data_IF_866101307690
#
_entry.id   IF_866101307690
#
_cell.length_a   1.000
_cell.length_b   1.000
_cell.length_c   1.000
_cell.angle_alpha   90.00
_cell.angle_beta   90.00
_cell.angle_gamma   90.00
#
_symmetry.space_group_name_H-M   'P 1'
#
loop_
_entity.id
_entity.type
_entity.pdbx_description
1 polymer ?
#
# COMPACT_ATOMS: atom_id res chain seq x y z
N UNK A 1 -15.94 -5.54 -0.75
CA UNK A 1 -17.12 -6.26 -0.05
C UNK A 1 -18.03 -4.58 0.46
N UNK A 2 -18.26 -4.40 -0.48
CA UNK A 2 -18.55 -2.45 0.11
C UNK A 2 -17.29 -1.71 0.58
N UNK A 3 -17.02 -1.16 1.71
CA UNK A 3 -15.60 -0.34 2.27
C UNK A 3 -15.68 -0.71 3.80
N UNK A 4 -14.17 -0.33 4.01
CA UNK A 4 -14.13 -1.12 5.39
C UNK A 4 -14.02 -1.93 6.07
N UNK A 5 -13.88 -2.87 7.10
CA UNK A 5 -14.00 -3.83 7.48
C UNK A 5 -12.66 -4.65 7.26
N UNK A 6 -13.04 -5.50 6.01
CA UNK A 6 -12.59 -6.67 5.47
C UNK A 6 -12.47 -6.11 4.16
N UNK A 7 -12.78 -4.94 3.01
CA UNK A 7 -12.69 -4.53 2.21
C UNK A 7 -11.16 -5.02 1.44
N UNK A 8 -10.37 -4.42 2.20
CA UNK A 8 -8.44 -4.54 2.17
C UNK A 8 -7.88 -5.72 2.46
N UNK A 9 -8.79 -6.81 3.25
CA UNK A 9 -8.20 -7.51 3.90
C UNK A 9 -7.48 -8.89 2.98
N UNK A 10 -6.55 -8.59 2.48
CA UNK A 10 -6.20 -10.40 1.63
C UNK A 10 -6.42 -11.41 2.01
N UNK A 11 -6.00 -11.57 3.29
CA UNK A 11 -6.11 -13.33 3.85
C UNK A 11 -7.92 -13.61 3.40
N UNK A 12 -8.52 -12.13 4.37
CA UNK A 12 -10.29 -12.71 4.28
C UNK A 12 -10.66 -13.14 2.37
N UNK A 13 -9.40 -12.63 1.46
CA UNK A 13 -10.16 -12.81 -0.16
C UNK A 13 -9.72 -14.21 -0.32
N UNK A 14 -8.71 -14.12 0.25
CA UNK A 14 -7.98 -15.91 0.34
C UNK A 14 -8.66 -17.04 0.99
N UNK A 15 -9.27 -16.69 1.46
CA UNK A 15 -10.44 -17.51 2.66
C UNK A 15 -11.24 -17.74 1.74
N UNK A 16 -11.92 -16.47 1.10
CA UNK A 16 -13.35 -16.56 -0.12
C UNK A 16 -12.95 -17.63 -1.09
N UNK A 17 -11.65 -17.52 -1.95
CA UNK A 17 -11.31 -18.16 -3.09
C UNK A 17 -11.49 -19.40 -2.22
N UNK A 18 -10.70 -19.90 -1.62
CA UNK A 18 -10.39 -21.38 -0.73
C UNK A 18 -11.67 -21.92 -0.87
N UNK A 19 -12.89 -21.14 0.05
CA UNK A 19 -14.29 -21.73 0.26
C UNK A 19 -15.31 -21.35 -1.06
N UNK A 20 -14.43 -21.90 -2.15
CA UNK A 20 -15.91 -21.49 -3.39
C UNK A 20 -16.57 -20.06 -3.50
N UNK A 21 -16.36 -19.38 -2.33
CA UNK A 21 -16.89 -17.84 -2.21
C UNK A 21 -16.14 -17.07 -3.50
N UNK A 22 -16.85 -16.11 -4.50
CA UNK A 22 -16.24 -15.31 -5.19
C UNK A 22 -16.14 -14.09 -4.45
N UNK A 23 -15.00 -13.73 -4.27
CA UNK A 23 -14.56 -12.41 -3.53
C UNK A 23 -14.82 -11.15 -4.90
N UNK A 24 -15.44 -10.00 -4.31
CA UNK A 24 -16.02 -8.83 -5.42
C UNK A 24 -14.76 -7.87 -5.03
N UNK A 25 -13.76 -7.81 -5.46
CA UNK A 25 -12.28 -6.92 -5.65
C UNK A 25 -11.51 -7.56 -6.12
N UNK A 26 -10.30 -6.68 -5.91
CA UNK A 26 -8.79 -7.34 -6.37
C UNK A 26 -8.35 -8.89 -5.47
N UNK A 27 -7.49 -8.97 -6.54
CA UNK A 27 -6.71 -10.43 -6.09
C UNK A 27 -5.78 -10.01 -4.74
N UNK A 28 -5.84 -11.06 -4.10
CA UNK A 28 -5.22 -10.71 -2.55
C UNK A 28 -3.50 -10.71 -2.85
N UNK A 29 -3.02 -11.00 -4.09
CA UNK A 29 -1.86 -10.38 -4.35
C UNK A 29 -1.44 -8.97 -4.79
N UNK A 30 -2.62 -8.73 -5.56
CA UNK A 30 -2.76 -7.14 -5.41
C UNK A 30 -3.36 -5.93 -4.48
N UNK A 31 -4.20 -6.49 -3.53
CA UNK A 31 -4.32 -5.96 -1.85
C UNK A 31 -2.54 -6.24 -1.17
N UNK A 32 -2.20 -7.24 -1.13
CA UNK A 32 -0.55 -7.09 -0.53
C UNK A 32 0.58 -6.09 -1.33
N UNK A 33 0.36 -6.06 -2.02
CA UNK A 33 1.24 -4.98 -3.09
C UNK A 33 0.83 -3.55 -2.48
N UNK A 34 0.03 -2.96 -2.28
CA UNK A 34 -0.88 -1.66 -2.29
C UNK A 34 -1.09 -1.72 -0.69
N UNK A 35 -1.23 -2.53 -0.18
CA UNK A 35 -1.43 -2.07 1.65
C UNK A 35 -0.15 -1.03 2.27
N UNK A 36 0.87 -1.48 2.21
CA UNK A 36 2.33 -0.40 2.54
C UNK A 36 2.25 0.82 1.37
N UNK A 37 2.23 2.10 1.79
CA UNK A 37 2.34 3.13 1.38
C UNK A 37 3.41 3.56 0.79
N UNK A 38 4.85 2.78 1.22
CA UNK A 38 5.88 2.99 0.66
C UNK A 38 5.91 1.94 0.18
N UNK A 39 6.14 0.78 -0.55
CA UNK A 39 5.98 -0.31 -1.22
C UNK A 39 4.51 0.39 -2.25
N UNK A 40 3.48 0.91 -2.29
CA UNK A 40 2.95 1.37 -3.24
C UNK A 40 3.43 2.40 -4.05
N UNK A 41 4.27 3.23 -3.08
CA UNK A 41 5.06 4.24 -4.00
C UNK A 41 5.85 4.21 -4.43
N UNK A 42 6.91 2.45 -4.20
CA UNK A 42 7.50 2.53 -5.23
C UNK A 42 7.20 1.65 -6.59
N UNK A 43 6.05 0.82 -5.57
CA UNK A 43 5.08 0.69 -7.26
C UNK A 43 5.15 1.71 -8.54
N UNK A 44 3.88 2.29 -7.86
CA UNK A 44 4.28 3.34 -8.53
C UNK A 44 5.23 4.25 -9.39
N UNK A 45 6.11 4.55 -8.80
CA UNK A 45 8.02 4.64 -9.50
C UNK A 45 8.13 3.65 -10.93
N UNK A 46 7.94 2.31 -10.43
CA UNK A 46 8.49 1.46 -11.21
C UNK A 46 7.48 1.39 -12.44
N UNK A 47 5.92 1.70 -11.92
CA UNK A 47 5.14 1.75 -13.28
C UNK A 47 4.94 2.99 -14.04
N UNK A 48 6.11 4.02 -13.79
CA UNK A 48 6.63 5.24 -14.12
C UNK A 48 5.18 6.34 -13.77
N UNK A 49 4.66 6.05 -12.70
CA UNK A 49 3.57 7.03 -12.14
C UNK A 49 4.81 7.86 -11.36
N UNK A 50 4.34 9.04 -11.52
CA UNK A 50 5.50 9.65 -10.26
C UNK A 50 4.55 10.42 -8.80
N UNK A 51 4.82 9.79 -7.58
CA UNK A 51 4.17 9.83 -6.74
C UNK A 51 3.97 11.31 -5.97
N UNK A 52 3.97 11.86 -5.35
CA UNK A 52 3.72 12.98 -4.38
C UNK A 52 5.08 13.01 -3.70
N UNK A 53 5.67 14.08 -3.67
CA UNK A 53 7.15 14.23 -3.19
C UNK A 53 7.14 14.45 -1.56
N UNK A 54 7.92 13.49 -0.91
CA UNK A 54 7.70 12.82 0.68
C UNK A 54 9.48 12.15 0.93
N UNK A 55 9.08 11.98 1.86
CA UNK A 55 10.34 10.80 2.57
C UNK A 55 10.61 9.74 1.57
N UNK A 56 11.88 9.39 1.47
CA UNK A 56 12.31 7.76 0.21
C UNK A 56 11.70 6.64 0.66
N UNK A 57 11.38 6.67 2.48
CA UNK A 57 11.22 5.19 2.57
C UNK A 57 10.37 5.59 3.64
N UNK A 58 10.73 4.57 4.77
CA UNK A 58 10.16 4.84 6.22
C UNK A 58 10.65 5.94 7.35
N UNK A 59 10.58 6.45 8.01
CA UNK A 59 11.56 7.24 9.32
C UNK A 59 11.60 7.16 10.17
N UNK A 60 12.19 6.67 10.50
CA UNK A 60 12.36 6.17 12.50
C UNK A 60 12.13 6.98 13.22
N UNK A 61 12.99 8.32 13.24
CA UNK A 61 13.05 9.30 14.26
C UNK A 61 12.75 10.60 13.52
N UNK A 62 12.48 11.70 14.77
CA UNK A 62 12.07 12.76 14.57
C UNK A 62 13.48 13.96 13.65
N UNK A 63 14.38 13.49 13.93
CA UNK A 63 15.45 14.17 13.58
C UNK A 63 15.34 13.96 12.12
N UNK A 64 15.55 12.50 11.81
CA UNK A 64 15.58 11.83 10.45
C UNK A 64 14.13 13.00 9.31
N UNK A 65 12.92 12.83 10.08
CA UNK A 65 12.05 13.28 10.19
C UNK A 65 12.49 15.45 9.36
N UNK A 66 12.48 15.64 10.26
CA UNK A 66 13.47 17.56 10.08
C UNK A 66 14.02 17.01 8.90
N UNK A 67 15.24 16.44 9.03
CA UNK A 67 15.97 16.25 7.86
C UNK A 67 15.78 16.22 6.09
N UNK A 68 14.54 15.16 6.38
CA UNK A 68 13.85 15.01 4.87
C UNK A 68 12.99 16.10 4.31
N UNK A 69 12.26 17.18 5.75
CA UNK A 69 11.58 18.39 5.20
C UNK A 69 12.32 19.14 4.55
N UNK A 70 13.75 19.66 4.74
CA UNK A 70 14.56 20.32 4.05
C UNK A 70 14.71 19.95 2.51
N UNK A 71 14.36 18.77 2.28
CA UNK A 71 15.42 18.02 0.92
C UNK A 71 13.81 17.96 0.02
N UNK A 72 12.84 18.43 0.95
CA UNK A 72 10.81 18.18 -0.31
C UNK A 72 11.16 19.64 -0.58
N UNK A 73 11.23 20.41 -0.31
CA UNK A 73 11.30 21.72 0.00
C UNK A 73 11.65 22.75 -1.38
#
# INVERSE_FOLDING_TARGET
PGYGFLSENAHFAEVCESCNIRFIGPSPQAMNALEDKAVSRNLAKKAGVQPPPGSDGLVDNGKEALGNVKKIR
#
